data_IF_035457369959
#
_entry.id   IF_035457369959
#
_cell.length_a   1.000
_cell.length_b   1.000
_cell.length_c   1.000
_cell.angle_alpha   90.00
_cell.angle_beta   90.00
_cell.angle_gamma   90.00
#
_symmetry.space_group_name_H-M   'P 1'
#
loop_
_entity.id
_entity.type
_entity.pdbx_description
1 polymer ?
#
# COMPACT_ATOMS: atom_id res chain seq x y z
N UNK A 1 17.72 -7.08 10.06
CA UNK A 1 15.93 -6.96 10.19
C UNK A 1 14.99 -8.25 10.34
N UNK A 2 14.18 -8.30 10.74
CA UNK A 2 12.68 -9.48 10.98
C UNK A 2 11.84 -8.44 10.93
N UNK A 3 11.11 -9.36 10.33
CA UNK A 3 9.57 -9.46 10.12
C UNK A 3 8.47 -10.13 10.57
N UNK A 4 7.73 -9.52 10.94
CA UNK A 4 6.44 -10.14 11.42
C UNK A 4 5.23 -9.83 10.90
N UNK A 5 4.47 -10.90 11.12
CA UNK A 5 3.13 -11.08 10.72
C UNK A 5 2.13 -10.83 11.68
N UNK A 6 1.41 -9.50 11.66
CA UNK A 6 0.34 -9.77 12.64
C UNK A 6 -1.01 -10.10 12.25
N UNK A 7 -1.97 -11.15 13.28
CA UNK A 7 -2.87 -11.34 13.08
C UNK A 7 -3.74 -11.51 14.25
N UNK A 8 -3.45 -10.41 15.23
CA UNK A 8 -4.23 -10.57 15.95
C UNK A 8 -5.66 -9.97 16.52
N UNK A 9 -6.25 -10.22 15.61
CA UNK A 9 -7.92 -9.71 15.23
C UNK A 9 -8.48 -10.88 14.53
N UNK A 10 -9.76 -10.60 14.45
CA UNK A 10 -11.12 -11.10 13.62
C UNK A 10 -11.00 -10.14 12.34
N UNK A 11 -10.41 -10.65 10.70
CA UNK A 11 -10.47 -9.74 9.95
C UNK A 11 -11.87 -9.82 9.45
N UNK A 12 -12.66 -9.01 8.69
CA UNK A 12 -13.81 -8.99 7.68
C UNK A 12 -13.57 -10.09 7.07
N UNK A 13 -14.99 -11.05 6.77
CA UNK A 13 -14.99 -12.13 6.12
C UNK A 13 -15.14 -11.56 4.50
N UNK A 14 -14.51 -12.79 3.63
CA UNK A 14 -14.46 -12.25 2.21
C UNK A 14 -15.70 -11.74 1.59
N UNK A 15 -16.09 -11.11 0.82
CA UNK A 15 -17.67 -11.22 -0.39
C UNK A 15 -17.85 -12.34 -0.51
N UNK A 16 -19.59 -12.11 -0.08
CA UNK A 16 -20.47 -11.24 -0.41
C UNK A 16 -20.58 -10.80 1.00
N UNK A 17 -19.44 -10.95 2.32
CA UNK A 17 -19.86 -10.41 3.51
C UNK A 17 -19.72 -8.48 3.30
N UNK A 18 -20.16 -7.92 4.17
CA UNK A 18 -20.61 -6.50 4.18
C UNK A 18 -19.93 -5.90 5.46
N UNK A 19 -19.07 -6.70 5.94
CA UNK A 19 -18.02 -6.45 7.37
C UNK A 19 -17.27 -5.37 6.81
N UNK A 20 -16.02 -5.88 5.80
CA UNK A 20 -15.10 -4.91 5.33
C UNK A 20 -15.73 -3.72 5.43
N UNK A 21 -16.98 -2.92 5.20
CA UNK A 21 -17.63 -1.47 5.30
C UNK A 21 -17.72 -1.05 6.66
N UNK A 22 -17.90 -1.82 7.61
CA UNK A 22 -17.46 -1.15 8.85
C UNK A 22 -16.35 -1.12 9.38
N UNK A 23 -16.41 0.16 10.19
CA UNK A 23 -14.85 0.36 11.08
C UNK A 23 -14.67 -0.55 12.13
N UNK A 24 -15.98 -0.86 12.94
CA UNK A 24 -15.85 -1.71 14.41
C UNK A 24 -14.61 -2.88 14.42
N UNK A 25 -14.51 -3.73 13.47
CA UNK A 25 -13.48 -4.51 13.84
C UNK A 25 -11.80 -4.26 13.73
N UNK A 26 -11.51 -3.32 12.75
CA UNK A 26 -10.95 -2.09 12.52
C UNK A 26 -10.21 -1.71 13.78
N UNK A 27 -11.38 -0.85 14.56
CA UNK A 27 -11.16 0.06 15.60
C UNK A 27 -10.70 -1.42 16.95
N UNK A 28 -11.66 -2.29 16.77
CA UNK A 28 -11.24 -3.39 17.97
C UNK A 28 -9.46 -4.20 17.79
N UNK A 29 -9.35 -4.05 16.48
CA UNK A 29 -8.08 -4.29 16.07
C UNK A 29 -7.01 -3.78 15.70
N UNK A 30 -7.30 -2.06 15.49
CA UNK A 30 -6.36 -1.04 16.00
C UNK A 30 -5.57 -1.41 17.42
N UNK A 31 -6.83 -1.57 18.31
CA UNK A 31 -6.35 -1.45 19.73
C UNK A 31 -5.52 -2.70 20.09
N UNK A 32 -5.81 -3.38 19.85
CA UNK A 32 -4.46 -4.79 19.85
C UNK A 32 -3.40 -4.81 19.25
N UNK A 33 -3.72 -4.01 17.90
CA UNK A 33 -2.02 -3.78 17.47
C UNK A 33 -1.41 -3.17 18.29
N UNK A 34 -1.96 -1.98 18.62
CA UNK A 34 -1.68 -0.58 19.57
C UNK A 34 -0.73 -1.28 20.95
N UNK A 35 -1.88 -2.07 21.62
CA UNK A 35 -1.01 -2.66 22.33
C UNK A 35 0.38 -3.97 22.48
N UNK A 36 0.22 -4.38 21.38
CA UNK A 36 1.41 -5.14 20.50
C UNK A 36 2.37 -4.45 20.58
N UNK A 37 2.18 -3.43 19.64
CA UNK A 37 3.29 -2.55 19.44
C UNK A 37 4.57 -1.52 20.65
N UNK A 38 3.47 -1.36 21.44
CA UNK A 38 3.85 -0.82 22.44
C UNK A 38 4.66 -1.68 23.86
N UNK A 39 3.97 -2.55 23.94
CA UNK A 39 4.56 -4.23 24.59
C UNK A 39 5.92 -4.38 23.78
N UNK A 40 6.04 -4.17 22.91
CA UNK A 40 7.49 -4.85 22.14
C UNK A 40 8.34 -3.80 22.25
N UNK A 41 7.97 -2.38 22.26
CA UNK A 41 8.93 -1.28 22.52
C UNK A 41 9.58 -1.73 23.42
N UNK A 42 8.62 -0.99 24.96
CA UNK A 42 8.86 -1.21 26.07
C UNK A 42 9.64 -2.78 26.69
N UNK A 43 9.46 -4.13 26.21
CA UNK A 43 10.25 -5.15 26.77
C UNK A 43 11.50 -4.66 25.83
N UNK A 44 11.77 -3.96 24.58
CA UNK A 44 12.70 -3.89 24.07
C UNK A 44 13.83 -2.83 24.88
N UNK A 45 13.24 -2.01 25.29
CA UNK A 45 13.59 -0.63 26.18
C UNK A 45 14.12 -1.07 27.41
N UNK A 46 13.28 -2.27 28.37
CA UNK A 46 13.44 -2.86 29.17
C UNK A 46 14.95 -3.62 29.12
N UNK A 47 15.20 -4.10 28.37
CA UNK A 47 16.27 -5.48 28.06
C UNK A 47 16.99 -4.86 27.52
N UNK A 48 17.38 -3.90 27.22
CA UNK A 48 18.77 -2.88 26.09
C UNK A 48 19.73 -1.82 27.16
N UNK A 49 20.42 -2.05 28.31
CA UNK A 49 21.68 -1.04 28.26
C UNK A 49 22.15 -0.33 27.55
N UNK A 50 22.70 -1.12 26.30
CA UNK A 50 23.67 -0.69 25.70
C UNK A 50 23.66 -0.95 24.12
N UNK A 51 22.34 -0.90 23.85
CA UNK A 51 21.84 -1.33 22.47
C UNK A 51 20.73 -0.32 22.02
N UNK A 52 21.17 0.56 20.95
CA UNK A 52 19.50 1.22 20.60
C UNK A 52 18.73 0.64 19.92
N UNK A 53 17.28 1.24 20.71
CA UNK A 53 16.03 0.54 20.60
C UNK A 53 15.46 0.14 19.29
N UNK A 54 14.86 -0.83 19.02
CA UNK A 54 15.16 -1.52 17.27
C UNK A 54 13.58 -0.53 16.35
N UNK A 55 14.01 0.26 15.66
CA UNK A 55 13.05 0.66 14.58
C UNK A 55 12.03 -0.31 14.06
N UNK A 56 10.99 0.04 14.64
CA UNK A 56 9.28 -0.75 14.35
C UNK A 56 8.78 0.49 12.98
N UNK A 57 8.85 -0.42 12.00
CA UNK A 57 7.98 -0.01 10.85
C UNK A 57 6.76 -0.85 10.70
N UNK A 58 5.56 -0.42 10.16
CA UNK A 58 4.67 -0.93 9.82
C UNK A 58 4.17 -0.69 8.81
N UNK A 59 3.81 -2.01 8.18
CA UNK A 59 2.83 -2.17 7.00
C UNK A 59 2.04 -2.73 6.81
N UNK A 60 1.14 -1.63 6.17
CA UNK A 60 -0.79 -2.20 6.02
C UNK A 60 -1.26 -2.38 4.51
N UNK A 61 -1.79 -3.57 4.47
CA UNK A 61 -2.60 -3.56 2.84
C UNK A 61 -4.57 -3.70 3.06
N UNK A 62 -4.54 -3.13 2.31
CA UNK A 62 -6.01 -2.73 2.26
C UNK A 62 -7.23 -2.29 3.65
N UNK A 63 -8.02 -3.38 4.10
CA UNK A 63 -8.55 -3.26 5.50
C UNK A 63 -7.42 -3.16 6.73
N UNK A 64 -6.25 -3.59 6.61
CA UNK A 64 -5.72 -3.32 7.27
C UNK A 64 -5.17 -2.28 7.40
N UNK A 65 -5.28 -1.29 6.79
CA UNK A 65 -4.43 0.53 6.48
C UNK A 65 -5.67 1.03 7.37
N UNK A 66 -6.95 0.35 7.64
CA UNK A 66 -7.94 1.31 8.50
C UNK A 66 -7.60 0.56 10.09
N UNK A 67 -7.27 -0.71 9.99
CA UNK A 67 -7.10 -1.15 11.38
C UNK A 67 -5.39 -0.93 11.89
N UNK A 68 -4.65 -0.24 10.83
CA UNK A 68 -3.28 0.13 11.36
C UNK A 68 -3.75 1.67 11.85
N UNK A 69 -4.42 2.40 11.00
CA UNK A 69 -4.62 3.93 11.37
C UNK A 69 -5.04 3.94 12.97
N UNK A 70 -5.77 3.65 13.23
CA UNK A 70 -6.48 3.27 14.53
C UNK A 70 -5.16 2.98 15.84
N UNK A 71 -4.53 1.62 15.09
CA UNK A 71 -3.50 1.63 16.03
C UNK A 71 -2.06 2.59 16.23
N UNK A 72 -1.73 3.23 15.19
CA UNK A 72 -0.62 4.37 15.07
C UNK A 72 -1.82 6.04 15.54
N UNK A 73 -2.64 5.61 15.89
CA UNK A 73 -3.36 6.91 16.91
C UNK A 73 -3.06 6.51 18.00
N UNK A 74 -3.42 5.34 18.65
CA UNK A 74 -3.26 5.13 19.74
C UNK A 74 -2.24 5.05 20.52
N UNK A 75 -0.82 4.62 19.97
CA UNK A 75 0.03 4.32 20.10
C UNK A 75 0.78 5.64 20.99
N UNK A 76 1.41 5.14 22.56
CA UNK A 76 2.44 5.45 23.39
C UNK A 76 3.44 5.73 22.92
N UNK A 77 4.30 4.76 22.02
CA UNK A 77 5.61 5.43 21.06
C UNK A 77 5.76 5.52 19.57
N UNK A 78 6.19 6.30 19.62
CA UNK A 78 6.10 6.59 17.64
C UNK A 78 6.64 5.37 17.45
N UNK A 79 5.94 5.09 15.80
CA UNK A 79 7.18 4.07 15.20
C UNK A 79 7.74 4.78 14.30
N UNK A 80 8.37 4.45 13.32
CA UNK A 80 9.86 4.60 12.74
C UNK A 80 9.02 5.73 11.02
N UNK A 81 7.84 4.24 10.32
CA UNK A 81 7.57 4.77 9.50
C UNK A 81 6.11 3.87 9.21
N UNK A 82 5.48 4.24 8.61
CA UNK A 82 4.19 3.34 8.07
C UNK A 82 3.74 3.71 6.76
N UNK A 83 4.04 2.40 6.22
CA UNK A 83 3.45 2.09 5.01
C UNK A 83 1.67 2.01 4.51
N UNK A 84 0.74 2.48 3.85
CA UNK A 84 -0.11 1.84 3.47
C UNK A 84 -0.06 1.60 2.01
N UNK A 85 -0.46 0.92 1.69
CA UNK A 85 -1.06 0.08 0.10
C UNK A 85 -2.31 -0.39 0.03
N UNK A 86 -2.77 -0.35 -1.72
CA UNK A 86 -4.47 -0.36 -1.85
C UNK A 86 -5.09 -0.80 -0.35
N UNK A 87 -5.46 1.07 -0.18
CA UNK A 87 -5.97 1.12 1.53
C UNK A 87 -7.10 0.66 0.87
N UNK A 88 -8.29 -0.05 1.87
CA UNK A 88 -9.88 0.51 1.77
C UNK A 88 -10.07 1.69 2.39
N UNK A 89 -9.15 2.43 2.87
CA UNK A 89 -9.24 3.93 3.48
C UNK A 89 -10.03 3.91 4.95
N UNK A 90 -9.37 5.34 5.41
CA UNK A 90 -9.30 5.90 6.87
C UNK A 90 -10.45 6.69 7.13
N UNK A 91 -10.68 6.46 8.53
CA UNK A 91 -12.24 7.53 9.35
C UNK A 91 -11.46 9.04 8.92
N UNK A 92 -12.11 9.38 8.24
CA UNK A 92 -11.65 10.80 8.34
C UNK A 92 -11.53 11.63 9.41
N UNK A 93 -13.10 11.24 10.06
CA UNK A 93 -13.56 12.11 11.12
C UNK A 93 -12.66 11.67 12.76
N UNK A 94 -12.47 10.67 12.57
CA UNK A 94 -11.19 9.81 13.83
C UNK A 94 -9.94 10.20 13.60
N UNK A 95 -9.41 10.18 12.41
CA UNK A 95 -8.29 10.48 12.00
C UNK A 95 -8.19 11.22 10.80
N UNK A 96 -7.94 12.52 11.20
CA UNK A 96 -8.30 14.10 10.53
C UNK A 96 -6.79 14.19 9.87
N UNK A 97 -5.53 13.08 9.58
CA UNK A 97 -4.43 13.43 8.82
C UNK A 97 -3.30 12.46 9.21
N UNK A 98 -2.34 12.27 8.24
CA UNK A 98 -1.11 12.02 8.88
C UNK A 98 -0.30 12.39 9.78
N UNK A 99 -1.00 13.59 10.48
CA UNK A 99 0.00 13.63 11.53
C UNK A 99 -0.77 13.64 12.85
N UNK A 100 -2.21 12.93 13.24
CA UNK A 100 -2.84 12.49 14.03
C UNK A 100 -2.32 10.90 14.43
N UNK A 101 -1.31 10.32 13.29
CA UNK A 101 -0.75 9.35 13.92
C UNK A 101 0.81 9.19 14.54
N UNK A 102 0.93 8.58 15.60
CA UNK A 102 2.28 8.30 16.06
C UNK A 102 3.37 7.84 15.39
N UNK A 103 3.51 8.80 14.00
CA UNK A 103 4.65 8.02 13.49
C UNK A 103 6.34 9.39 14.22
N UNK A 104 7.06 8.90 13.49
CA UNK A 104 8.46 9.57 13.35
C UNK A 104 7.86 10.82 12.20
N UNK A 105 9.20 11.86 12.77
CA UNK A 105 8.67 13.05 11.33
C UNK A 105 10.02 13.43 10.83
N UNK A 106 9.83 13.50 9.52
CA UNK A 106 10.80 13.69 8.80
C UNK A 106 11.80 15.33 9.52
N UNK A 107 12.86 15.77 8.82
CA UNK A 107 13.64 17.00 9.57
C UNK A 107 12.80 18.36 8.94
N UNK A 108 11.72 18.09 8.27
CA UNK A 108 10.71 18.60 7.64
C UNK A 108 9.58 19.11 8.53
N UNK A 109 9.40 18.01 9.66
CA UNK A 109 8.31 18.22 10.40
C UNK A 109 6.95 17.33 9.45
N UNK A 110 7.12 17.02 8.49
CA UNK A 110 6.32 15.57 7.94
C UNK A 110 6.38 14.43 8.21
N UNK A 111 5.13 13.79 8.99
CA UNK A 111 5.32 12.65 9.53
C UNK A 111 5.97 11.33 7.92
N UNK A 112 6.95 10.36 8.55
CA UNK A 112 6.94 9.17 7.69
C UNK A 112 6.21 8.60 7.64
N UNK A 113 5.02 8.65 6.78
CA UNK A 113 3.56 7.96 6.40
C UNK A 113 3.86 8.28 4.71
N UNK A 114 3.77 6.73 4.43
CA UNK A 114 4.00 6.70 2.98
C UNK A 114 3.03 5.67 2.74
N UNK A 115 2.18 6.76 1.75
CA UNK A 115 0.98 5.84 0.54
C UNK A 115 0.94 5.71 -0.37
N UNK A 116 0.69 4.28 -0.92
CA UNK A 116 0.85 4.33 -2.64
C UNK A 116 -1.04 3.31 -2.89
N UNK A 117 -1.15 3.51 -4.09
CA UNK A 117 -2.68 3.38 -4.86
C UNK A 117 -2.48 2.92 -6.27
N UNK A 118 -2.42 2.10 -6.78
CA UNK A 118 -2.02 1.57 -7.94
C UNK A 118 -3.46 1.58 -9.09
N UNK A 119 -3.20 2.40 -10.03
CA UNK A 119 -4.10 2.69 -10.69
C UNK A 119 -5.19 1.61 -11.39
N UNK A 120 -4.91 0.51 -10.93
CA UNK A 120 -5.52 -0.94 -11.65
C UNK A 120 -6.11 -1.32 -10.69
N UNK A 121 -5.89 -0.93 -9.04
CA UNK A 121 -6.62 -1.16 -8.09
C UNK A 121 -7.95 -0.76 -7.94
N UNK A 122 -8.97 -1.67 -8.62
CA UNK A 122 -10.33 -1.68 -8.57
C UNK A 122 -11.14 -2.08 -7.06
N UNK A 123 -10.57 -2.65 -6.48
CA UNK A 123 -11.09 -3.26 -4.83
C UNK A 123 -10.66 -1.96 -3.61
N UNK A 124 -9.44 -1.63 -3.51
CA UNK A 124 -9.38 -0.79 -2.69
C UNK A 124 -10.90 1.01 -2.93
N UNK A 125 -10.75 1.45 -4.09
CA UNK A 125 -12.23 2.36 -3.99
C UNK A 125 -13.66 1.82 -3.65
N UNK A 126 -13.89 0.82 -3.82
CA UNK A 126 -14.63 0.12 -3.44
C UNK A 126 -15.33 -0.11 -1.95
N UNK A 127 -14.08 -0.46 -0.86
CA UNK A 127 -14.17 0.17 0.71
C UNK A 127 -14.45 1.47 0.37
N UNK A 128 -13.74 2.23 -0.14
CA UNK A 128 -13.91 3.36 0.26
C UNK A 128 -15.37 4.18 0.34
N UNK A 129 -15.76 3.47 -1.22
CA UNK A 129 -17.31 3.92 -1.72
C UNK A 129 -18.49 3.17 -0.99
N UNK A 130 -18.11 2.13 -0.36
CA UNK A 130 -19.23 1.41 -0.08
C UNK A 130 -19.43 1.74 1.39
N UNK A 131 -18.20 2.27 2.20
CA UNK A 131 -18.80 2.59 3.75
C UNK A 131 -19.43 4.00 3.76
N UNK A 132 -19.42 4.64 3.29
CA UNK A 132 -20.42 6.00 2.86
C UNK A 132 -22.17 5.57 2.12
N UNK A 133 -22.42 4.54 1.75
CA UNK A 133 -23.46 4.20 1.10
C UNK A 133 -24.38 3.48 2.30
N UNK A 134 -23.88 3.14 3.81
CA UNK A 134 -24.50 2.66 4.89
C UNK A 134 -24.70 3.71 5.20
N UNK A 135 -24.95 5.00 5.43
CA UNK A 135 -25.42 6.35 6.07
C UNK A 135 -24.50 6.33 7.47
N UNK A 136 -23.38 5.40 7.55
CA UNK A 136 -22.29 5.20 8.45
C UNK A 136 -21.00 6.42 7.98
N UNK A 137 -19.95 7.08 8.44
CA UNK A 137 -18.90 7.71 8.48
C UNK A 137 -18.11 7.31 7.71
N UNK A 138 -18.34 7.95 6.53
CA UNK A 138 -17.46 7.35 5.51
C UNK A 138 -15.51 7.17 5.65
N UNK A 139 -15.58 6.45 4.95
CA UNK A 139 -13.82 6.52 4.42
C UNK A 139 -13.66 6.90 3.88
N UNK A 140 -12.23 7.63 3.52
CA UNK A 140 -11.44 8.48 2.69
C UNK A 140 -9.93 7.92 2.24
N UNK A 141 -9.67 8.26 1.35
CA UNK A 141 -8.62 7.76 0.36
C UNK A 141 -7.66 8.30 1.00
N UNK A 142 -5.92 7.58 1.82
CA UNK A 142 -5.34 8.42 2.36
C UNK A 142 -4.35 8.36 1.27
N UNK A 143 -4.27 8.48 0.29
CA UNK A 143 -3.58 8.88 -1.20
C UNK A 143 -3.86 10.15 -1.53
N UNK A 144 -4.70 10.69 -1.34
CA UNK A 144 -5.58 12.01 -1.64
C UNK A 144 -4.68 13.09 -0.80
N UNK A 145 -4.67 14.52 -1.11
CA UNK A 145 -3.76 15.38 -0.57
C UNK A 145 -4.31 15.39 1.06
N UNK A 146 -5.63 15.35 1.51
CA UNK A 146 -6.40 15.40 2.54
C UNK A 146 -5.52 15.10 3.85
N UNK A 147 -5.01 13.93 3.38
CA UNK A 147 -4.44 12.86 4.34
C UNK A 147 -2.93 13.48 4.95
N UNK A 148 -2.15 14.24 3.90
CA UNK A 148 -0.90 14.51 4.21
C UNK A 148 0.33 13.52 4.40
N UNK A 149 0.05 11.98 3.99
CA UNK A 149 0.92 10.84 3.52
C UNK A 149 2.12 11.76 2.37
N UNK A 150 2.96 10.82 2.79
CA UNK A 150 3.98 10.92 1.31
C UNK A 150 3.79 9.75 0.35
N UNK A 151 2.95 10.58 -0.69
CA UNK A 151 2.58 9.25 -1.84
C UNK A 151 3.57 8.86 -2.46
N UNK A 152 3.35 7.26 -3.25
CA UNK A 152 4.59 7.57 -4.28
C UNK A 152 4.15 6.52 -5.14
N UNK A 153 4.21 6.06 -6.77
CA UNK A 153 3.92 5.28 -7.80
C UNK A 153 3.94 3.60 -7.07
N UNK A 154 2.79 3.06 -7.86
CA UNK A 154 3.23 1.75 -8.21
C UNK A 154 3.17 1.59 -9.53
N UNK A 155 2.97 2.03 -10.73
CA UNK A 155 2.67 2.44 -11.87
C UNK A 155 3.95 1.81 -12.86
N UNK A 156 5.13 1.48 -12.31
CA UNK A 156 5.98 0.82 -13.02
C UNK A 156 6.73 1.86 -13.65
N UNK A 157 7.91 1.77 -14.16
CA UNK A 157 8.46 2.96 -14.78
C UNK A 157 10.10 2.33 -14.93
N UNK A 158 10.97 3.38 -15.60
CA UNK A 158 12.41 3.14 -15.63
C UNK A 158 13.02 3.84 -14.85
N UNK A 159 14.17 3.21 -14.05
CA UNK A 159 15.43 4.39 -13.34
C UNK A 159 16.81 4.13 -14.04
N UNK A 160 16.69 5.67 -14.72
CA UNK A 160 17.94 6.25 -15.33
C UNK A 160 18.97 5.94 -14.92
N UNK A 161 18.92 6.24 -13.60
CA UNK A 161 19.90 5.85 -12.94
C UNK A 161 20.76 4.79 -12.69
N UNK A 162 20.20 3.54 -13.05
CA UNK A 162 20.23 1.86 -12.46
C UNK A 162 20.16 1.59 -13.78
N UNK A 163 19.38 1.55 -14.96
CA UNK A 163 19.07 0.85 -15.82
C UNK A 163 18.49 -0.11 -15.57
N UNK A 164 16.95 -0.03 -14.67
CA UNK A 164 16.48 -1.02 -13.85
C UNK A 164 15.03 -0.67 -14.51
N UNK A 165 14.02 -1.64 -15.22
CA UNK A 165 12.60 -1.61 -15.27
C UNK A 165 12.12 -2.13 -14.47
N UNK A 166 10.92 -1.63 -13.94
CA UNK A 166 10.08 -1.85 -12.71
C UNK A 166 8.79 -1.85 -13.08
N UNK A 167 8.02 -3.32 -13.18
CA UNK A 167 7.13 -3.69 -13.19
C UNK A 167 5.47 -2.56 -12.24
N UNK A 168 4.59 -2.41 -12.85
CA UNK A 168 3.41 -1.95 -12.31
C UNK A 168 2.88 -3.07 -11.19
N UNK A 169 2.05 -2.51 -10.45
CA UNK A 169 1.35 -3.22 -9.94
C UNK A 169 -0.37 -3.24 -10.84
N UNK A 170 -0.87 -4.62 -10.75
CA UNK A 170 -2.01 -4.64 -11.57
C UNK A 170 -3.16 -5.00 -11.07
N UNK A 171 -3.62 -4.78 -10.11
CA UNK A 171 -4.86 -5.12 -9.27
C UNK A 171 -4.37 -5.06 -7.34
N UNK A 172 -5.56 -5.57 -7.06
CA UNK A 172 -5.43 -5.06 -4.71
C UNK A 172 -4.56 -5.84 -4.11
N UNK A 173 -4.43 -7.51 -4.79
CA UNK A 173 -3.33 -7.70 -3.99
C UNK A 173 -2.09 -7.74 -3.40
N UNK A 174 -1.67 -8.33 -2.38
CA UNK A 174 -0.05 -7.80 -2.12
C UNK A 174 0.64 -8.91 -2.97
N UNK A 175 -0.12 -10.55 -3.66
CA UNK A 175 1.02 -11.05 -4.39
C UNK A 175 0.09 -11.09 -5.50
N UNK A 176 0.32 -10.75 -6.96
CA UNK A 176 -0.15 -11.38 -8.03
C UNK A 176 -0.33 -12.77 -8.22
N UNK A 177 -1.44 -13.12 -9.09
CA UNK A 177 -1.38 -14.60 -9.48
C UNK A 177 -0.71 -14.38 -10.56
N UNK A 178 0.38 -15.82 -10.93
CA UNK A 178 1.22 -16.13 -12.01
C UNK A 178 -0.21 -16.30 -13.37
N UNK A 179 0.76 -15.86 -14.09
CA UNK A 179 -0.54 -15.95 -15.38
C UNK A 179 -0.97 -17.32 -15.86
N UNK A 180 -0.69 -18.07 -15.26
CA UNK A 180 -1.18 -19.86 -15.31
C UNK A 180 -2.43 -19.76 -16.15
N UNK A 181 -3.77 -18.79 -16.25
CA UNK A 181 -5.02 -19.07 -16.76
C UNK A 181 -5.59 -20.08 -15.85
N UNK A 182 -5.45 -20.43 -14.82
CA UNK A 182 -6.12 -21.27 -14.03
C UNK A 182 -7.01 -20.47 -13.18
N UNK A 183 -6.67 -19.27 -12.52
CA UNK A 183 -7.89 -18.58 -11.93
C UNK A 183 -9.10 -18.50 -12.22
N UNK A 184 -10.55 -18.22 -11.46
CA UNK A 184 -11.31 -17.81 -12.14
C UNK A 184 -11.63 -16.54 -12.03
N UNK A 185 -11.54 -15.95 -13.05
CA UNK A 185 -11.54 -14.63 -13.59
C UNK A 185 -12.93 -13.43 -13.19
N UNK A 186 -13.72 -14.18 -12.63
CA UNK A 186 -15.07 -13.09 -11.87
C UNK A 186 -14.61 -12.42 -10.94
N UNK A 187 -13.78 -12.80 -10.10
CA UNK A 187 -13.32 -12.34 -8.93
C UNK A 187 -11.43 -11.47 -8.59
N UNK A 188 -11.30 -11.91 -9.78
CA UNK A 188 -9.65 -11.71 -9.37
C UNK A 188 -9.33 -10.21 -9.24
N UNK A 189 -9.11 -10.06 -7.91
CA UNK A 189 -8.74 -8.83 -7.54
C UNK A 189 -7.38 -8.33 -8.43
N UNK A 190 -6.60 -9.50 -8.94
CA UNK A 190 -5.45 -8.99 -9.39
C UNK A 190 -5.25 -9.54 -10.66
N UNK A 191 -4.68 -9.15 -11.55
CA UNK A 191 -4.76 -9.53 -13.28
C UNK A 191 -3.19 -9.89 -13.55
N UNK A 192 -2.27 -9.30 -12.74
CA UNK A 192 -0.96 -9.16 -13.10
C UNK A 192 -0.23 -9.21 -11.74
N UNK A 193 0.91 -8.44 -11.75
CA UNK A 193 1.71 -8.26 -10.42
C UNK A 193 1.14 -7.79 -9.43
N UNK A 194 0.79 -8.28 -8.20
CA UNK A 194 0.40 -7.56 -7.10
C UNK A 194 1.24 -6.72 -6.48
N UNK A 195 1.28 -5.84 -5.38
CA UNK A 195 1.83 -4.66 -4.45
C UNK A 195 3.33 -5.45 -4.18
N UNK A 196 3.65 -6.44 -3.71
CA UNK A 196 5.23 -6.92 -3.21
C UNK A 196 5.41 -8.02 -4.07
N UNK A 197 5.02 -8.10 -5.09
CA UNK A 197 5.76 -8.91 -6.16
C UNK A 197 7.18 -8.73 -6.64
N UNK A 198 7.89 -9.54 -7.03
CA UNK A 198 9.56 -9.25 -7.45
C UNK A 198 8.97 -8.31 -8.14
N UNK A 199 10.16 -7.23 -8.13
CA UNK A 199 10.55 -6.15 -9.50
C UNK A 199 9.31 -5.15 -9.67
N UNK A 200 8.24 -4.91 -9.06
CA UNK A 200 7.47 -4.05 -9.14
C UNK A 200 8.18 -2.67 -8.59
N UNK A 201 7.65 -1.64 -9.04
CA UNK A 201 7.90 -0.28 -8.48
C UNK A 201 7.14 -0.45 -6.76
N UNK A 202 6.11 -0.80 -6.84
CA UNK A 202 5.13 -0.63 -5.40
C UNK A 202 6.15 -1.50 -4.67
N UNK A 203 6.97 -2.64 -4.32
CA UNK A 203 7.13 -3.77 -4.28
C UNK A 203 8.52 -2.93 -3.68
N UNK A 204 9.53 -2.51 -4.19
CA UNK A 204 10.42 -1.75 -4.17
C UNK A 204 10.97 -0.27 -3.19
N UNK A 205 9.43 0.37 -3.94
CA UNK A 205 9.05 1.37 -2.21
C UNK A 205 8.75 1.04 -1.41
N UNK A 206 7.71 -0.14 -1.34
CA UNK A 206 7.81 -0.39 0.07
C UNK A 206 8.62 -1.37 0.60
N UNK A 207 9.68 -2.00 0.01
CA UNK A 207 11.31 -1.94 0.79
C UNK A 207 12.05 -0.95 1.53
N UNK A 208 11.80 -0.20 0.41
CA UNK A 208 12.60 1.04 1.15
C UNK A 208 12.20 1.99 2.35
N UNK A 209 10.60 2.03 2.61
CA UNK A 209 10.08 2.95 3.34
C UNK A 209 9.64 1.92 4.83
N UNK A 210 9.84 0.13 4.24
CA UNK A 210 9.68 -0.34 5.52
C UNK A 210 11.06 -0.63 5.94
N UNK A 211 12.42 -0.38 6.08
CA UNK A 211 13.60 -0.47 6.26
C UNK A 211 13.99 1.29 6.86
N UNK A 212 13.52 2.20 6.84
CA UNK A 212 13.41 4.11 6.96
C UNK A 212 14.36 4.49 6.06
N UNK A 213 14.03 3.97 4.76
CA UNK A 213 15.11 4.22 3.48
C UNK A 213 13.80 5.24 2.41
N UNK A 214 13.13 5.20 3.03
CA UNK A 214 11.80 5.95 2.05
C UNK A 214 12.31 7.63 1.26
N UNK A 215 13.48 8.16 2.02
CA UNK A 215 14.06 9.38 1.20
C UNK A 215 14.48 9.14 0.08
N UNK A 216 15.04 7.55 -0.30
CA UNK A 216 15.44 7.30 -1.56
C UNK A 216 14.46 7.04 -2.86
N UNK A 217 12.99 6.86 -2.44
CA UNK A 217 12.19 6.94 -3.36
C UNK A 217 12.02 7.98 -4.43
N UNK A 218 12.38 7.24 -5.76
CA UNK A 218 12.79 8.23 -7.07
C UNK A 218 11.43 8.05 -8.03
N UNK A 219 11.04 9.23 -8.73
CA UNK A 219 10.47 9.17 -9.66
C UNK A 219 10.69 8.61 -11.33
N UNK A 220 10.46 7.72 -11.62
CA UNK A 220 10.75 6.78 -12.72
C UNK A 220 9.93 7.70 -13.77
N UNK A 221 11.31 6.65 -14.90
CA UNK A 221 10.46 7.53 -15.94
C UNK A 221 9.05 6.72 -16.64
N UNK A 222 7.76 6.95 -16.94
CA UNK A 222 6.70 6.09 -16.79
C UNK A 222 7.12 5.73 -18.35
N UNK A 223 6.93 4.16 -18.16
CA UNK A 223 6.63 3.38 -19.58
C UNK A 223 5.45 3.62 -20.72
N UNK A 224 5.75 3.57 -21.83
CA UNK A 224 4.46 3.52 -22.60
C UNK A 224 3.94 2.00 -22.86
N UNK A 225 2.76 2.09 -22.26
CA UNK A 225 1.69 1.10 -22.37
C UNK A 225 0.93 0.95 -23.92
N UNK A 226 1.35 0.19 -24.84
CA UNK A 226 0.36 0.09 -26.02
C UNK A 226 -0.22 -1.00 -25.60
N UNK A 227 -1.96 0.51 -25.71
CA UNK A 227 -3.14 -0.73 -25.54
C UNK A 227 -3.20 -1.30 -27.07
N UNK A 228 -3.44 -2.46 -26.60
CA UNK A 228 -3.89 -3.41 -27.79
C UNK A 228 -5.71 -3.39 -28.23
N UNK A 229 -5.52 -2.47 -29.71
CA UNK A 229 -6.72 -1.98 -30.30
C UNK A 229 -7.65 -3.37 -30.45
N UNK A 230 -8.67 -3.40 -29.57
CA UNK A 230 -10.07 -4.61 -29.01
C UNK A 230 -10.55 -4.32 -30.20
N UNK A 231 -11.01 -5.91 -30.73
CA UNK A 231 -11.53 -6.38 -31.90
C UNK A 231 -12.98 -5.92 -32.19
N UNK A 232 -13.15 -5.18 -33.37
CA UNK A 232 -14.71 -4.64 -33.32
C UNK A 232 -14.79 -2.81 -32.77
N UNK A 233 -14.49 -2.03 -32.72
CA UNK A 233 -14.32 -0.50 -32.90
C UNK A 233 -15.28 -0.05 -31.30
N UNK A 234 -15.19 -1.37 -30.54
CA UNK A 234 -15.57 -0.09 -29.13
C UNK A 234 -14.64 -1.00 -28.05
N UNK A 235 -13.76 -0.32 -27.39
CA UNK A 235 -12.62 -0.25 -26.86
C UNK A 235 -13.18 -0.41 -25.32
N UNK A 236 -13.52 -2.02 -24.64
CA UNK A 236 -13.71 -2.29 -24.05
C UNK A 236 -11.76 -3.02 -23.59
N UNK A 237 -11.79 -1.92 -22.26
CA UNK A 237 -10.30 -3.17 -21.60
C UNK A 237 -10.42 -4.61 -21.72
N UNK A 238 -10.42 -5.18 -22.09
CA UNK A 238 -10.66 -6.60 -22.47
C UNK A 238 -9.28 -7.28 -23.15
N UNK A 239 -8.62 -7.30 -21.46
CA UNK A 239 -7.58 -8.59 -22.03
C UNK A 239 -6.36 -8.12 -21.10
N UNK A 240 -5.71 -9.23 -20.00
CA UNK A 240 -4.52 -8.70 -19.15
C UNK A 240 -3.53 -7.85 -19.86
N UNK A 241 -3.20 -6.53 -19.78
CA UNK A 241 -2.01 -6.11 -20.42
C UNK A 241 -0.48 -6.70 -20.07
N UNK A 242 -0.03 -7.65 -21.26
CA UNK A 242 0.84 -8.28 -21.49
C UNK A 242 2.02 -7.19 -20.96
N UNK A 243 2.53 -7.35 -19.61
CA UNK A 243 4.02 -6.40 -19.19
C UNK A 243 4.63 -7.73 -20.38
N UNK A 244 5.64 -6.86 -21.66
CA UNK A 244 6.52 -7.39 -21.68
C UNK A 244 7.73 -6.68 -21.16
N UNK A 245 9.30 -6.89 -21.71
CA UNK A 245 10.49 -6.26 -21.12
C UNK A 245 10.70 -5.74 -22.55
N UNK A 246 10.78 -4.18 -22.02
CA UNK A 246 11.27 -3.58 -22.81
C UNK A 246 12.62 -4.13 -23.56
N UNK A 247 12.18 -3.86 -25.03
CA UNK A 247 13.49 -4.16 -26.12
C UNK A 247 14.72 -3.34 -25.83
N UNK A 248 16.13 -3.49 -26.23
CA UNK A 248 17.45 -2.60 -26.01
C UNK A 248 16.70 -1.25 -26.82
N UNK A 249 16.24 -1.37 -27.69
CA UNK A 249 15.66 -0.09 -28.83
C UNK A 249 14.42 0.85 -28.02
N UNK A 250 13.91 0.45 -27.72
CA UNK A 250 12.54 0.42 -26.36
C UNK A 250 13.28 0.98 -25.59
N UNK A 251 14.01 0.78 -24.58
CA UNK A 251 15.05 1.96 -23.45
C UNK A 251 15.63 2.47 -24.10
N UNK A 252 16.25 2.66 -25.35
CA UNK A 252 17.30 3.21 -25.76
C UNK A 252 16.49 4.97 -26.29
N UNK A 253 15.09 4.47 -26.98
CA UNK A 253 14.04 5.65 -27.26
C UNK A 253 13.31 6.43 -25.59
N UNK A 254 13.40 5.73 -25.06
CA UNK A 254 12.79 6.42 -23.14
C UNK A 254 14.05 7.22 -23.13
N UNK A 255 15.23 6.51 -23.06
CA UNK A 255 16.00 7.39 -22.49
C UNK A 255 16.76 8.57 -23.44
N UNK A 256 16.16 8.70 -24.62
CA UNK A 256 16.64 9.68 -25.39
C UNK A 256 15.71 10.81 -25.35
N UNK A 257 14.51 11.02 -24.59
CA UNK A 257 13.61 12.20 -24.04
C UNK A 257 13.59 13.21 -23.46
#
# INVERSE_FOLDING_TARGET
>A
MAVVSWIGYDSPEEPPSAEVLSTELAKAGGTKLAAALDGFTETRASESVDVSPPSLNVVAHSYGTTTASYALKALKHAVATATFFGSAGIEWREIGSAADLHVAKDPAGKPEVYVTAASEDRVAPLGIVGSGLRGREGRWDPADDWFGGKNFSSEGGYDPDTGKVYKRTAGHDAKGWAVDGSGDTVFAATTGHGYLDPDTESGHNIALTSTGRGHLIKELIPLRHEEKPGYGGMSFPTGPLIERDLTPEELAEEQSR
#
